data_IF_950927106569
#
_entry.id   IF_950927106569
#
_cell.length_a   1.000
_cell.length_b   1.000
_cell.length_c   1.000
_cell.angle_alpha   90.00
_cell.angle_beta   90.00
_cell.angle_gamma   90.00
#
_symmetry.space_group_name_H-M   'P 1'
#
loop_
_entity.id
_entity.type
_entity.pdbx_description
1 polymer ?
#
# COMPACT_ATOMS: atom_id res chain seq x y z
N UNK A 1 28.25 -27.56 27.69
CA UNK A 1 27.22 -26.87 27.18
C UNK A 1 26.21 -26.31 27.93
N UNK A 2 26.33 -24.83 27.58
CA UNK A 2 25.09 -24.34 28.43
C UNK A 2 23.88 -24.39 27.70
N UNK A 3 22.92 -24.12 28.93
CA UNK A 3 22.03 -24.46 28.47
C UNK A 3 20.94 -22.90 27.65
N UNK A 4 20.83 -23.19 25.95
CA UNK A 4 20.21 -21.87 25.03
C UNK A 4 18.84 -21.63 25.79
N UNK A 5 18.97 -20.60 26.43
CA UNK A 5 17.66 -19.62 26.82
C UNK A 5 16.87 -19.26 25.88
N UNK A 6 15.53 -19.56 25.82
CA UNK A 6 14.73 -19.63 24.46
C UNK A 6 13.84 -17.91 25.32
N UNK A 7 13.32 -16.91 24.35
CA UNK A 7 12.63 -15.91 24.18
C UNK A 7 11.80 -15.67 23.51
N UNK A 8 10.05 -15.14 23.87
CA UNK A 8 9.03 -15.38 22.79
C UNK A 8 8.82 -13.72 23.13
N UNK A 9 8.82 -12.95 21.24
CA UNK A 9 8.16 -11.68 21.91
C UNK A 9 7.48 -11.72 20.49
N UNK A 10 6.83 -10.68 20.03
CA UNK A 10 6.64 -9.67 18.37
C UNK A 10 7.67 -8.94 18.37
N UNK A 11 7.75 -9.30 16.91
CA UNK A 11 9.02 -8.43 16.36
C UNK A 11 8.89 -6.87 16.26
N UNK A 12 9.67 -6.12 17.29
CA UNK A 12 9.57 -4.70 17.48
C UNK A 12 9.80 -3.79 15.90
N UNK A 13 10.38 -4.88 14.54
CA UNK A 13 10.75 -4.44 13.20
C UNK A 13 11.12 -5.51 12.32
N UNK A 14 10.83 -5.27 11.01
CA UNK A 14 11.00 -6.28 10.05
C UNK A 14 12.70 -6.79 9.94
N UNK A 15 13.49 -6.29 10.82
CA UNK A 15 14.72 -6.17 10.94
C UNK A 15 15.43 -7.62 11.20
N UNK A 16 14.86 -8.48 11.95
CA UNK A 16 15.42 -10.14 11.94
C UNK A 16 14.91 -10.61 10.96
N UNK A 17 15.88 -12.13 10.79
CA UNK A 17 15.98 -12.91 9.40
C UNK A 17 15.28 -14.21 10.05
N UNK A 18 14.89 -14.65 9.90
CA UNK A 18 14.62 -16.23 10.56
C UNK A 18 15.76 -17.13 10.19
N UNK A 19 16.22 -17.55 10.96
CA UNK A 19 17.60 -18.84 10.83
C UNK A 19 17.45 -19.88 10.41
N UNK A 20 16.18 -19.73 10.32
CA UNK A 20 15.58 -21.42 9.43
C UNK A 20 15.39 -21.21 8.09
N UNK A 21 14.30 -20.33 7.36
CA UNK A 21 14.07 -20.07 6.34
C UNK A 21 14.30 -18.88 5.47
N UNK A 22 15.73 -18.29 6.67
CA UNK A 22 16.39 -17.01 5.70
C UNK A 22 15.42 -15.68 5.58
N UNK A 23 14.04 -16.01 5.73
CA UNK A 23 13.10 -15.41 5.28
C UNK A 23 12.65 -13.66 6.14
N UNK A 24 12.57 -12.88 6.11
CA UNK A 24 12.16 -11.56 7.12
C UNK A 24 11.13 -12.19 8.01
N UNK A 25 11.43 -11.48 9.57
CA UNK A 25 10.52 -11.61 10.39
C UNK A 25 9.88 -10.34 10.46
N UNK A 26 8.39 -10.52 10.00
CA UNK A 26 7.85 -9.37 9.96
C UNK A 26 7.34 -8.50 11.30
N UNK A 27 7.04 -7.28 11.08
CA UNK A 27 7.15 -6.49 12.60
C UNK A 27 5.81 -6.98 13.11
N UNK A 28 5.34 -6.99 14.44
CA UNK A 28 4.49 -7.80 15.43
C UNK A 28 3.72 -8.97 15.13
N UNK A 29 4.47 -9.64 14.49
CA UNK A 29 4.64 -11.21 14.33
C UNK A 29 5.26 -11.69 15.57
N UNK A 30 4.03 -12.85 16.12
CA UNK A 30 5.68 -13.59 16.84
C UNK A 30 6.34 -13.93 16.67
N UNK A 31 8.02 -14.32 16.93
CA UNK A 31 8.99 -14.52 17.21
C UNK A 31 9.59 -15.26 18.11
N UNK A 32 10.40 -16.40 17.90
CA UNK A 32 11.12 -17.08 18.65
C UNK A 32 12.64 -17.10 18.89
N UNK A 33 13.12 -17.10 19.84
CA UNK A 33 14.61 -16.38 19.78
C UNK A 33 15.68 -17.80 20.62
N UNK A 34 16.25 -18.10 20.33
CA UNK A 34 17.68 -18.79 20.82
C UNK A 34 18.42 -18.08 21.20
N UNK A 35 18.63 -17.97 22.60
CA UNK A 35 20.01 -17.18 23.06
C UNK A 35 21.11 -17.87 23.76
N UNK A 36 22.34 -18.02 22.76
CA UNK A 36 23.40 -18.45 23.24
C UNK A 36 24.46 -17.26 23.47
N UNK A 37 25.45 -17.39 24.62
CA UNK A 37 26.41 -16.27 24.72
C UNK A 37 27.64 -16.82 23.86
N UNK A 38 27.65 -15.71 23.20
CA UNK A 38 29.75 -15.64 22.63
C UNK A 38 30.61 -15.47 23.54
N UNK A 39 31.41 -16.57 23.97
CA UNK A 39 32.57 -16.51 24.96
C UNK A 39 33.59 -15.42 24.40
N UNK A 40 33.50 -15.29 23.12
CA UNK A 40 34.78 -14.60 22.78
C UNK A 40 34.60 -13.01 22.81
N UNK A 41 33.13 -12.62 23.01
CA UNK A 41 32.87 -10.99 22.89
C UNK A 41 32.40 -10.71 23.84
N UNK A 42 32.05 -11.90 25.10
CA UNK A 42 31.54 -11.49 26.22
C UNK A 42 29.65 -11.15 25.71
N UNK A 43 29.02 -11.26 24.75
CA UNK A 43 28.09 -10.74 24.69
C UNK A 43 26.61 -11.85 23.97
N UNK A 44 25.60 -11.95 24.39
CA UNK A 44 24.40 -12.55 24.05
C UNK A 44 24.55 -12.26 22.88
N UNK A 45 24.01 -13.18 21.98
CA UNK A 45 23.76 -13.43 20.42
C UNK A 45 22.31 -14.10 20.63
N UNK A 46 21.03 -13.51 20.00
CA UNK A 46 19.61 -14.13 19.64
C UNK A 46 19.54 -14.71 18.37
N UNK A 47 19.34 -15.89 18.18
CA UNK A 47 19.06 -16.34 16.62
C UNK A 47 17.46 -16.31 16.56
N UNK A 48 17.22 -15.38 15.82
CA UNK A 48 15.66 -15.56 15.66
C UNK A 48 14.89 -16.54 14.69
N UNK A 49 13.75 -16.86 14.91
CA UNK A 49 13.11 -17.76 13.98
C UNK A 49 11.77 -17.23 13.92
N UNK A 50 10.81 -17.54 12.55
CA UNK A 50 9.33 -17.72 12.49
C UNK A 50 8.62 -18.60 13.93
N UNK A 51 7.58 -18.34 14.53
CA UNK A 51 6.85 -19.41 15.59
C UNK A 51 7.29 -20.52 14.49
N UNK A 52 6.66 -20.99 13.63
CA UNK A 52 6.37 -22.05 12.60
C UNK A 52 7.59 -23.09 12.52
N UNK A 53 8.72 -21.97 11.98
CA UNK A 53 10.10 -22.64 11.96
C UNK A 53 10.61 -22.48 12.86
N UNK A 54 10.62 -22.18 14.09
CA UNK A 54 11.10 -22.45 15.45
C UNK A 54 12.29 -23.95 15.72
N UNK A 55 13.34 -24.15 15.87
CA UNK A 55 13.77 -25.79 15.79
C UNK A 55 13.36 -26.05 17.59
N UNK A 56 12.54 -27.28 17.58
CA UNK A 56 11.82 -27.28 18.98
C UNK A 56 13.47 -28.49 18.70
N UNK A 57 13.32 -28.10 20.82
CA UNK A 57 15.01 -28.47 21.42
C UNK A 57 13.71 -29.93 21.63
N UNK A 58 14.70 -30.79 21.29
CA UNK A 58 14.21 -32.99 21.46
C UNK A 58 14.48 -32.85 23.11
N UNK A 59 15.06 -31.82 24.12
CA UNK A 59 14.72 -31.94 25.35
C UNK A 59 13.44 -31.00 25.96
N UNK A 60 12.79 -32.27 26.56
CA UNK A 60 11.39 -31.10 27.45
C UNK A 60 11.76 -30.27 28.32
N UNK A 61 11.81 -29.11 27.34
CA UNK A 61 11.33 -27.76 28.08
C UNK A 61 10.16 -27.15 28.73
N UNK A 62 10.20 -27.26 29.79
CA UNK A 62 8.49 -26.80 30.13
C UNK A 62 8.48 -25.50 30.11
N UNK A 63 6.92 -24.89 29.68
CA UNK A 63 6.60 -23.00 29.26
C UNK A 63 7.14 -22.57 29.93
N UNK A 64 7.34 -22.89 31.36
CA UNK A 64 7.90 -22.00 32.27
C UNK A 64 9.42 -21.47 31.98
N UNK A 65 9.76 -21.84 31.24
CA UNK A 65 11.17 -21.54 30.95
C UNK A 65 11.16 -20.33 29.62
N UNK A 66 10.20 -19.90 28.87
CA UNK A 66 10.63 -19.13 27.68
C UNK A 66 10.22 -17.56 28.50
N UNK A 67 11.18 -17.24 28.17
CA UNK A 67 11.26 -15.40 28.46
C UNK A 67 10.44 -14.52 27.40
N UNK A 68 9.24 -13.65 28.33
CA UNK A 68 8.33 -13.35 27.20
C UNK A 68 7.19 -13.61 27.12
N UNK A 69 7.14 -14.88 28.21
CA UNK A 69 5.54 -15.80 27.42
C UNK A 69 4.28 -14.98 27.79
N UNK A 70 4.29 -14.06 29.15
CA UNK A 70 3.43 -13.38 29.96
C UNK A 70 2.88 -12.34 28.98
N UNK A 71 3.76 -11.65 28.37
CA UNK A 71 3.73 -10.61 27.50
C UNK A 71 2.89 -10.59 26.23
N UNK A 72 2.24 -11.93 25.76
CA UNK A 72 2.09 -12.58 25.02
C UNK A 72 0.50 -12.26 25.23
N UNK A 73 -0.18 -12.27 24.18
CA UNK A 73 -2.14 -12.68 23.94
C UNK A 73 -2.20 -13.86 23.63
N UNK A 74 -3.41 -13.89 24.80
CA UNK A 74 -4.07 -15.57 25.18
C UNK A 74 -3.85 -16.47 23.95
N UNK A 75 -4.52 -16.29 22.76
CA UNK A 75 -3.78 -17.03 21.66
C UNK A 75 -2.63 -17.65 21.39
N UNK A 76 -1.56 -16.64 21.73
CA UNK A 76 -0.69 -17.13 21.14
C UNK A 76 0.04 -17.87 22.36
N UNK A 77 -0.33 -17.15 23.53
CA UNK A 77 0.28 -18.57 24.86
C UNK A 77 -0.66 -19.76 24.60
N UNK A 78 -1.32 -19.80 24.25
CA UNK A 78 -1.28 -20.99 24.12
C UNK A 78 -1.39 -22.17 22.87
N UNK A 79 -1.16 -21.22 21.58
CA UNK A 79 -0.54 -21.92 20.94
C UNK A 79 1.10 -22.33 21.16
N UNK A 80 1.59 -21.26 21.93
CA UNK A 80 3.05 -21.99 22.05
C UNK A 80 2.79 -23.28 23.58
N UNK A 81 2.16 -23.35 24.33
CA UNK A 81 1.82 -24.07 25.32
C UNK A 81 1.68 -25.30 24.57
N UNK A 82 0.61 -25.49 23.50
CA UNK A 82 0.70 -26.36 22.29
C UNK A 82 1.81 -26.99 22.00
N UNK A 83 2.48 -26.06 21.00
CA UNK A 83 3.67 -26.42 20.69
C UNK A 83 4.96 -27.20 21.71
N UNK A 84 5.03 -26.42 22.32
CA UNK A 84 6.04 -27.08 23.57
C UNK A 84 5.37 -28.05 24.63
N UNK A 85 3.75 -28.94 24.06
CA UNK A 85 3.53 -30.09 24.75
C UNK A 85 3.89 -31.51 24.16
N UNK A 86 4.62 -31.30 22.85
CA UNK A 86 4.82 -32.43 22.14
C UNK A 86 3.86 -33.17 21.60
N UNK A 87 3.92 -33.67 20.03
CA UNK A 87 3.01 -34.51 19.22
C UNK A 87 3.55 -35.93 19.74
N UNK A 88 2.49 -36.49 20.44
CA UNK A 88 2.14 -38.04 20.41
C UNK A 88 1.38 -38.55 18.86
N UNK A 89 1.76 -38.87 17.98
CA UNK A 89 1.09 -39.62 16.86
C UNK A 89 -0.27 -40.59 17.13
N UNK A 90 -1.11 -41.07 16.27
CA UNK A 90 -1.18 -41.08 15.20
C UNK A 90 -2.40 -41.51 14.85
N UNK A 91 -2.82 -41.77 13.50
CA UNK A 91 -3.91 -42.00 12.74
C UNK A 91 -5.15 -43.33 13.61
N UNK A 92 -6.37 -43.71 13.45
CA UNK A 92 -6.57 -44.48 12.35
C UNK A 92 -8.22 -44.25 12.22
N UNK A 93 -9.20 -45.38 11.45
CA UNK A 93 -10.53 -45.13 11.35
C UNK A 93 -11.70 -45.48 12.21
N UNK A 94 -12.79 -44.97 12.24
CA UNK A 94 -14.13 -45.42 12.79
C UNK A 94 -15.42 -44.76 11.78
N UNK A 95 -16.43 -45.31 11.19
CA UNK A 95 -17.10 -45.04 10.64
C UNK A 95 -18.18 -44.77 11.37
N UNK A 96 -19.59 -44.02 11.32
CA UNK A 96 -20.77 -44.25 11.29
C UNK A 96 -21.53 -43.24 11.72
N UNK A 97 -22.40 -42.38 10.24
CA UNK A 97 -23.59 -41.83 10.09
C UNK A 97 -24.55 -41.00 11.52
N UNK A 98 -25.15 -40.30 10.99
CA UNK A 98 -26.39 -40.00 10.90
C UNK A 98 -26.95 -38.64 10.37
N UNK A 99 -27.80 -38.26 9.56
CA UNK A 99 -28.62 -37.08 8.90
C UNK A 99 -28.69 -35.74 10.35
N UNK A 100 -28.90 -34.50 9.62
CA UNK A 100 -30.45 -34.24 9.65
C UNK A 100 -30.03 -32.62 8.94
N UNK A 101 -31.01 -32.46 7.92
CA UNK A 101 -31.20 -31.72 7.46
C UNK A 101 -32.21 -30.70 7.73
N UNK A 102 -32.18 -29.56 7.42
CA UNK A 102 -33.39 -28.44 6.99
C UNK A 102 -32.57 -26.90 6.75
N UNK A 103 -32.13 -26.06 5.83
CA UNK A 103 -33.07 -25.38 5.40
C UNK A 103 -34.17 -24.87 5.62
N UNK A 104 -34.05 -23.54 5.05
CA UNK A 104 -34.83 -21.83 4.81
C UNK A 104 -35.32 -20.87 5.90
N UNK A 105 -35.66 -19.82 5.43
CA UNK A 105 -35.73 -18.85 4.53
C UNK A 105 -35.68 -17.65 4.67
N UNK A 106 -35.42 -16.32 4.37
CA UNK A 106 -35.81 -15.35 4.21
C UNK A 106 -37.48 -14.53 5.24
N UNK A 107 -37.22 -13.68 5.54
CA UNK A 107 -37.74 -11.86 4.49
C UNK A 107 -37.26 -10.62 5.40
N UNK A 108 -37.04 -9.58 4.04
CA UNK A 108 -37.23 -8.38 4.80
C UNK A 108 -37.74 -7.54 5.77
N UNK A 109 -38.02 -6.38 6.04
CA UNK A 109 -37.70 -5.97 5.63
C UNK A 109 -37.35 -3.91 6.31
N UNK A 110 -36.71 -3.19 5.78
CA UNK A 110 -36.29 -2.01 5.74
C UNK A 110 -36.43 -0.82 7.19
N UNK A 111 -35.45 0.47 7.09
CA UNK A 111 -35.10 0.94 7.88
C UNK A 111 -34.08 1.86 7.94
N UNK A 112 -34.11 2.97 7.11
CA UNK A 112 -33.64 4.15 6.70
C UNK A 112 -32.66 4.93 7.68
N UNK A 113 -32.30 5.32 7.56
CA UNK A 113 -31.11 6.21 8.08
C UNK A 113 -29.88 6.60 7.50
N UNK A 114 -30.21 7.22 6.26
CA UNK A 114 -28.92 8.23 5.83
C UNK A 114 -27.86 8.94 6.84
N UNK A 115 -26.93 7.89 7.06
CA UNK A 115 -25.53 9.11 7.72
C UNK A 115 -25.10 9.85 6.87
N UNK A 116 -25.12 10.76 6.72
CA UNK A 116 -24.44 12.02 6.07
C UNK A 116 -23.46 12.05 6.83
N UNK A 117 -22.51 11.57 6.25
CA UNK A 117 -20.76 11.31 6.38
C UNK A 117 -20.52 12.62 6.17
N UNK A 118 -19.75 13.32 7.58
CA UNK A 118 -19.24 14.73 6.78
C UNK A 118 -17.96 14.74 6.51
N UNK A 119 -17.59 14.54 4.89
CA UNK A 119 -16.36 14.91 4.68
C UNK A 119 -15.56 16.28 5.48
N UNK A 120 -14.70 15.53 5.96
CA UNK A 120 -14.03 16.79 6.60
C UNK A 120 -13.17 17.43 5.19
N UNK A 121 -13.70 18.75 5.13
CA UNK A 121 -13.14 19.52 3.67
C UNK A 121 -11.97 19.83 3.66
N UNK A 122 -10.50 19.16 3.70
CA UNK A 122 -9.54 19.64 3.36
C UNK A 122 -9.31 21.16 2.40
N UNK A 123 -9.28 22.63 3.11
CA UNK A 123 -9.38 22.96 2.35
C UNK A 123 -7.74 23.95 2.00
N UNK A 124 -7.50 23.05 0.27
CA UNK A 124 -6.72 23.38 -0.27
C UNK A 124 -6.45 25.10 -0.59
N UNK A 125 -5.89 25.97 -0.39
CA UNK A 125 -5.78 27.31 -1.13
C UNK A 125 -4.55 27.13 -1.66
N UNK A 126 -5.50 26.99 -3.54
CA UNK A 126 -4.20 26.88 -4.03
C UNK A 126 -3.77 28.30 -4.69
N UNK A 127 -3.00 28.65 -5.38
CA UNK A 127 -2.37 29.61 -5.76
C UNK A 127 -1.45 29.88 -7.38
N UNK A 128 -1.41 30.35 -8.03
CA UNK A 128 -0.82 30.14 -9.20
C UNK A 128 0.61 30.47 -9.23
N UNK A 129 0.74 31.74 -8.08
CA UNK A 129 1.93 32.01 -7.31
C UNK A 129 2.47 31.41 -6.45
N UNK A 130 2.06 30.19 -6.01
CA UNK A 130 3.02 29.30 -5.25
C UNK A 130 3.47 27.71 -5.97
N UNK A 131 2.89 28.04 -7.69
CA UNK A 131 3.74 27.08 -8.06
C UNK A 131 4.84 27.48 -8.32
N UNK A 132 5.80 26.02 -8.64
CA UNK A 132 7.46 26.47 -8.64
C UNK A 132 7.55 25.63 -9.99
N UNK A 133 8.65 25.80 -10.63
CA UNK A 133 8.99 24.69 -11.56
C UNK A 133 10.24 24.27 -11.03
N UNK A 134 10.33 24.08 -9.63
CA UNK A 134 11.33 23.12 -9.05
C UNK A 134 10.52 22.70 -7.83
N UNK A 135 10.41 21.49 -7.86
CA UNK A 135 10.78 20.71 -6.35
C UNK A 135 11.71 20.16 -5.28
N UNK A 136 11.86 21.29 -4.49
CA UNK A 136 12.75 21.15 -3.30
C UNK A 136 14.07 21.94 -4.66
N UNK A 137 15.35 20.96 -4.02
CA UNK A 137 16.52 21.00 -4.76
C UNK A 137 16.65 20.31 -6.69
N UNK A 138 15.26 19.70 -6.89
CA UNK A 138 15.01 19.40 -7.84
C UNK A 138 14.63 20.38 -9.09
N UNK A 139 15.25 20.52 -9.79
CA UNK A 139 14.79 21.22 -11.16
C UNK A 139 13.78 20.15 -12.05
N UNK A 140 12.71 20.51 -12.50
CA UNK A 140 11.67 20.19 -13.25
C UNK A 140 11.62 20.29 -14.15
N UNK A 141 10.87 19.52 -15.81
CA UNK A 141 10.95 19.98 -16.84
C UNK A 141 9.81 20.57 -17.32
N UNK A 142 9.63 21.64 -18.42
CA UNK A 142 9.39 22.81 -18.45
C UNK A 142 7.56 22.73 -18.30
N UNK A 143 6.89 21.56 -18.49
CA UNK A 143 5.63 21.69 -18.08
C UNK A 143 5.32 21.07 -17.03
N UNK A 144 6.11 20.34 -16.46
CA UNK A 144 6.28 20.16 -14.50
C UNK A 144 6.40 20.94 -13.97
N UNK A 145 5.21 20.92 -13.00
CA UNK A 145 5.28 21.85 -11.72
C UNK A 145 5.59 21.27 -10.54
N UNK A 146 5.84 22.07 -9.38
CA UNK A 146 5.13 21.89 -7.96
C UNK A 146 4.68 22.69 -7.22
N UNK A 147 3.20 22.53 -6.41
CA UNK A 147 2.76 22.74 -5.46
C UNK A 147 2.52 22.28 -4.28
N UNK A 148 3.19 22.44 -2.62
CA UNK A 148 3.70 22.27 -1.60
C UNK A 148 4.29 20.76 -2.15
N UNK A 149 3.35 19.66 -1.59
CA UNK A 149 4.14 18.30 -1.72
C UNK A 149 3.56 17.59 -3.01
N UNK A 150 2.83 18.25 -4.09
CA UNK A 150 2.85 17.94 -5.22
C UNK A 150 3.54 18.69 -6.27
N UNK A 151 4.38 17.25 -6.81
CA UNK A 151 4.42 17.50 -8.57
C UNK A 151 3.32 17.13 -9.71
N UNK A 152 2.84 18.22 -10.50
CA UNK A 152 2.14 17.72 -11.34
C UNK A 152 2.49 18.08 -12.58
N UNK A 153 1.56 17.72 -14.47
CA UNK A 153 2.14 18.31 -15.38
C UNK A 153 1.12 19.08 -15.96
N UNK A 154 1.33 20.46 -16.03
CA UNK A 154 0.29 21.12 -16.65
C UNK A 154 -0.31 20.98 -17.95
N UNK A 155 -1.60 20.84 -18.00
CA UNK A 155 -2.25 20.54 -19.21
C UNK A 155 -1.86 20.83 -20.69
N UNK A 156 -1.85 20.17 -21.57
CA UNK A 156 -1.35 20.35 -22.61
C UNK A 156 -2.01 20.25 -24.16
N UNK A 157 -2.05 20.90 -24.84
CA UNK A 157 -3.20 20.92 -26.14
C UNK A 157 -3.94 19.84 -26.36
N UNK A 158 -4.67 20.03 -25.90
CA UNK A 158 -5.85 18.64 -26.18
C UNK A 158 -6.64 17.88 -24.83
N UNK A 159 -5.87 17.85 -23.69
CA UNK A 159 -6.85 18.01 -22.50
C UNK A 159 -7.83 18.60 -22.01
N UNK A 160 -8.98 18.13 -21.98
CA UNK A 160 -10.12 18.81 -21.88
C UNK A 160 -10.35 18.02 -20.54
N UNK A 161 -11.19 19.35 -19.55
CA UNK A 161 -11.80 19.74 -18.80
C UNK A 161 -13.36 18.88 -18.79
N UNK A 162 -13.60 18.11 -17.90
CA UNK A 162 -14.93 17.03 -17.59
C UNK A 162 -15.43 17.17 -16.58
N UNK A 163 -17.14 16.50 -16.99
CA UNK A 163 -17.98 16.45 -15.48
C UNK A 163 -17.38 14.59 -15.26
N UNK A 164 -16.83 14.02 -16.33
CA UNK A 164 -16.61 12.45 -15.98
C UNK A 164 -14.85 12.28 -16.52
N UNK A 165 -14.62 11.77 -14.68
CA UNK A 165 -13.32 11.65 -14.59
C UNK A 165 -12.93 9.77 -15.00
N UNK A 166 -12.37 9.58 -15.37
CA UNK A 166 -11.24 8.43 -15.32
C UNK A 166 -9.89 8.54 -14.92
N UNK A 167 -9.83 8.20 -13.30
CA UNK A 167 -8.80 8.08 -12.40
C UNK A 167 -7.89 7.09 -11.86
N UNK A 168 -6.76 7.13 -12.17
CA UNK A 168 -5.82 6.03 -12.00
C UNK A 168 -4.57 5.81 -11.35
N UNK A 169 -4.25 4.84 -10.77
CA UNK A 169 -3.00 4.44 -10.27
C UNK A 169 -1.35 4.56 -11.06
N UNK A 170 -0.57 4.20 -10.99
CA UNK A 170 0.44 4.24 -12.12
C UNK A 170 1.08 3.04 -11.54
N UNK A 171 1.50 2.90 -10.84
CA UNK A 171 2.81 1.41 -9.96
C UNK A 171 1.84 0.79 -9.81
N UNK A 172 2.15 -0.89 -10.76
CA UNK A 172 1.48 -1.75 -10.67
C UNK A 172 -0.22 -1.86 -10.92
N UNK A 173 -0.60 -0.58 -11.69
CA UNK A 173 -2.11 -0.45 -12.22
C UNK A 173 -1.79 -0.19 -14.04
N UNK A 174 -1.11 0.90 -14.16
CA UNK A 174 -1.05 1.51 -15.80
C UNK A 174 0.90 0.71 -16.32
N UNK A 175 1.21 0.34 -15.38
CA UNK A 175 2.54 0.81 -15.75
C UNK A 175 3.66 -0.72 -14.59
N UNK A 176 3.48 -1.82 -15.27
CA UNK A 176 4.35 -2.24 -14.52
C UNK A 176 6.20 -1.98 -14.21
N UNK A 177 6.15 -1.67 -13.13
CA UNK A 177 7.62 -1.49 -12.59
C UNK A 177 8.14 -1.99 -11.97
N UNK A 178 9.24 -2.70 -11.87
CA UNK A 178 10.03 -3.40 -10.87
C UNK A 178 10.70 -2.83 -10.16
N UNK A 179 10.40 -2.86 -8.50
CA UNK A 179 10.94 -2.71 -6.93
C UNK A 179 12.65 -2.61 -7.66
N UNK A 180 13.34 -3.55 -8.35
CA UNK A 180 14.58 -3.39 -8.08
C UNK A 180 15.40 -2.88 -9.89
N UNK A 181 14.60 -2.37 -10.02
CA UNK A 181 14.92 -1.50 -11.46
C UNK A 181 14.46 -0.53 -11.77
N UNK A 182 15.68 0.93 -11.29
CA UNK A 182 15.38 2.25 -10.95
C UNK A 182 15.92 2.59 -12.69
N UNK A 183 15.02 4.01 -13.01
CA UNK A 183 15.51 4.50 -14.27
C UNK A 183 14.03 5.02 -15.34
N UNK A 184 14.14 6.37 -16.02
CA UNK A 184 13.33 6.38 -16.67
C UNK A 184 12.98 5.55 -18.20
N UNK A 185 13.35 4.46 -18.34
CA UNK A 185 13.10 3.55 -18.75
C UNK A 185 12.70 2.41 -18.11
N UNK A 186 12.72 2.06 -16.66
CA UNK A 186 12.12 0.86 -16.47
C UNK A 186 11.06 0.44 -16.25
N UNK A 187 10.30 0.18 -17.25
CA UNK A 187 8.57 0.09 -16.87
C UNK A 187 8.10 -0.58 -17.99
N UNK A 188 7.31 -1.44 -17.99
CA UNK A 188 6.27 -2.04 -19.30
C UNK A 188 4.44 -1.59 -19.04
N UNK A 189 3.72 -1.48 -19.79
CA UNK A 189 2.83 -1.83 -19.65
C UNK A 189 2.51 -2.62 -18.68
N UNK A 190 1.46 -2.60 -18.26
CA UNK A 190 0.96 -3.59 -16.86
C UNK A 190 -0.06 -4.49 -17.66
N UNK A 191 -1.32 -4.39 -18.50
CA UNK A 191 -1.66 -5.14 -19.62
C UNK A 191 -1.90 -4.47 -21.18
N UNK A 192 -2.03 -5.23 -21.92
CA UNK A 192 -1.38 -4.59 -23.73
C UNK A 192 -2.91 -3.99 -23.77
N UNK A 193 -3.96 -4.18 -23.15
CA UNK A 193 -5.51 -3.18 -23.91
C UNK A 193 -5.20 -2.21 -23.23
N UNK A 194 -4.36 -1.54 -22.20
CA UNK A 194 -4.03 0.15 -21.54
C UNK A 194 -4.51 1.37 -22.63
N UNK A 195 -3.82 1.32 -23.93
CA UNK A 195 -3.80 1.84 -25.15
C UNK A 195 -5.14 1.94 -25.73
N UNK A 196 -5.24 1.05 -25.89
CA UNK A 196 -6.97 1.11 -26.46
C UNK A 196 -8.05 1.74 -25.73
N UNK A 197 -8.41 0.68 -24.33
CA UNK A 197 -9.39 1.44 -23.27
C UNK A 197 -8.84 3.23 -22.78
N UNK A 198 -7.77 3.35 -22.51
CA UNK A 198 -8.16 4.92 -22.96
C UNK A 198 -7.94 5.80 -23.52
N UNK A 199 -8.04 5.29 -24.70
CA UNK A 199 -8.27 5.82 -26.17
C UNK A 199 -10.15 5.82 -26.20
N UNK A 200 -10.49 4.59 -25.96
CA UNK A 200 -11.86 4.72 -26.22
C UNK A 200 -12.27 5.88 -24.79
N UNK A 201 -12.10 6.00 -23.78
CA UNK A 201 -12.40 6.81 -22.66
C UNK A 201 -12.33 8.42 -22.96
N UNK A 202 -11.32 8.62 -23.09
CA UNK A 202 -10.79 9.56 -23.86
C UNK A 202 -12.10 10.24 -25.46
N UNK A 203 -12.29 9.29 -26.24
CA UNK A 203 -12.99 9.76 -26.98
C UNK A 203 -14.39 9.60 -26.30
N UNK A 204 -14.78 9.07 -25.25
CA UNK A 204 -16.17 8.99 -24.74
C UNK A 204 -16.12 10.29 -24.16
N UNK A 205 -15.42 11.26 -23.83
CA UNK A 205 -15.47 12.77 -23.06
C UNK A 205 -15.10 12.45 -21.77
N UNK A 206 -13.96 11.26 -21.50
CA UNK A 206 -13.71 11.75 -19.88
C UNK A 206 -12.26 12.13 -20.08
N UNK A 207 -12.39 12.96 -19.04
CA UNK A 207 -10.72 13.68 -18.40
C UNK A 207 -9.85 12.23 -17.75
N UNK A 208 -8.88 12.18 -18.59
CA UNK A 208 -8.00 11.36 -17.70
C UNK A 208 -7.01 11.35 -16.72
N UNK A 209 -7.14 10.72 -15.56
CA UNK A 209 -6.05 11.37 -14.88
C UNK A 209 -5.27 10.45 -14.05
N UNK A 210 -4.02 10.73 -13.70
CA UNK A 210 -3.32 9.41 -12.94
C UNK A 210 -2.45 10.28 -11.55
N UNK A 211 -3.12 9.87 -10.41
CA UNK A 211 -3.13 10.16 -8.84
C UNK A 211 -1.85 8.73 -8.56
N UNK A 212 -1.19 9.34 -8.31
CA UNK A 212 0.43 8.39 -7.74
C UNK A 212 1.13 9.21 -7.06
N UNK A 213 1.87 8.22 -5.68
CA UNK A 213 2.17 8.78 -5.01
C UNK A 213 3.66 7.84 -5.16
N UNK A 214 4.71 8.64 -4.65
CA UNK A 214 6.21 8.69 -5.16
C UNK A 214 6.82 9.42 -3.83
N UNK A 215 6.82 9.04 -2.93
CA UNK A 215 7.58 9.07 -1.47
C UNK A 215 9.29 9.13 -1.57
N UNK A 216 9.63 8.40 -2.56
CA UNK A 216 11.47 8.22 -2.34
C UNK A 216 11.68 9.82 -3.11
N UNK A 217 10.95 10.59 -3.61
CA UNK A 217 11.21 11.74 -4.43
C UNK A 217 11.41 12.70 -2.34
N UNK A 218 11.13 12.82 -1.96
CA UNK A 218 11.25 13.52 -0.44
C UNK A 218 11.82 12.06 0.31
N UNK A 219 12.43 11.27 0.19
CA UNK A 219 13.03 10.01 1.53
C UNK A 219 14.35 10.44 0.72
N UNK A 220 15.14 10.50 -0.34
CA UNK A 220 15.86 10.38 -1.16
C UNK A 220 16.81 11.83 -1.14
N UNK A 221 17.09 12.47 -0.52
CA UNK A 221 17.52 13.92 -0.21
C UNK A 221 18.85 13.86 -1.37
N UNK A 222 19.66 13.08 -1.56
CA UNK A 222 20.87 13.24 -2.21
C UNK A 222 20.94 12.99 -3.52
N UNK A 223 19.90 11.92 -3.70
CA UNK A 223 19.31 11.30 -5.03
C UNK A 223 18.00 11.70 -5.57
N UNK A 224 17.63 13.07 -5.19
CA UNK A 224 16.07 13.62 -5.51
C UNK A 224 16.12 14.13 -6.80
N UNK A 225 16.84 14.43 -7.82
CA UNK A 225 17.17 14.46 -8.93
C UNK A 225 16.84 13.41 -9.81
N UNK A 226 17.37 12.56 -8.98
CA UNK A 226 17.38 11.24 -9.71
C UNK A 226 16.10 10.38 -9.87
N UNK A 227 15.03 10.09 -8.65
CA UNK A 227 13.92 10.14 -8.50
C UNK A 227 12.98 10.64 -9.12
N UNK A 228 13.12 11.61 -9.35
CA UNK A 228 12.24 12.63 -9.78
C UNK A 228 12.21 12.63 -11.59
N UNK A 229 13.88 12.15 -11.70
CA UNK A 229 13.70 11.93 -13.49
C UNK A 229 13.35 10.65 -13.70
N UNK A 230 13.49 9.98 -13.00
CA UNK A 230 13.11 8.64 -12.79
C UNK A 230 11.51 8.34 -13.11
N UNK A 231 10.91 9.36 -11.98
CA UNK A 231 9.14 8.89 -12.03
C UNK A 231 8.93 9.90 -13.47
N UNK A 232 9.11 11.08 -13.63
CA UNK A 232 8.74 12.07 -14.69
C UNK A 232 8.97 11.17 -16.23
N UNK A 233 10.01 10.61 -16.33
CA UNK A 233 10.95 9.70 -17.37
C UNK A 233 9.48 8.96 -17.23
N UNK A 234 9.27 7.79 -16.64
CA UNK A 234 7.99 7.02 -16.82
C UNK A 234 7.01 7.71 -17.54
N UNK A 235 6.25 8.36 -16.50
CA UNK A 235 5.24 8.83 -16.77
C UNK A 235 5.09 9.48 -18.27
N UNK A 236 5.97 10.40 -18.65
CA UNK A 236 5.90 11.13 -19.97
C UNK A 236 6.42 10.22 -21.22
N UNK A 237 7.14 8.64 -21.00
CA UNK A 237 7.05 7.64 -22.12
C UNK A 237 5.84 6.88 -22.02
N UNK A 238 5.42 6.96 -21.08
CA UNK A 238 3.65 6.19 -20.82
C UNK A 238 2.92 6.72 -21.74
N UNK A 239 2.87 8.19 -21.13
CA UNK A 239 1.51 9.23 -22.05
C UNK A 239 1.94 9.31 -23.69
N UNK A 240 3.34 9.49 -24.30
CA UNK A 240 3.66 8.81 -25.66
C UNK A 240 3.02 7.42 -26.30
N UNK A 241 3.50 6.89 -24.98
CA UNK A 241 2.80 5.94 -25.66
C UNK A 241 1.56 5.38 -26.30
N UNK A 242 0.49 5.93 -25.11
CA UNK A 242 -0.72 5.73 -25.09
C UNK A 242 -1.21 6.70 -26.01
N UNK A 243 -0.51 8.01 -25.99
CA UNK A 243 -1.02 8.72 -27.03
C UNK A 243 -2.24 9.58 -26.67
N UNK A 244 -2.77 9.66 -25.83
CA UNK A 244 -3.97 10.51 -25.13
C UNK A 244 -3.32 11.26 -24.19
N UNK A 245 -4.19 12.81 -24.23
CA UNK A 245 -3.70 13.92 -22.79
C UNK A 245 -4.07 12.96 -21.94
N UNK A 246 -3.26 13.47 -20.33
CA UNK A 246 -3.22 12.70 -19.29
C UNK A 246 -3.08 13.48 -18.49
N UNK A 247 -3.75 13.95 -17.30
CA UNK A 247 -2.98 14.91 -16.47
C UNK A 247 -3.05 14.08 -15.29
N UNK A 248 -1.19 14.55 -14.71
CA UNK A 248 -0.93 13.57 -13.87
C UNK A 248 -0.84 14.67 -12.35
N UNK A 249 -0.51 14.23 -11.42
CA UNK A 249 -0.34 14.61 -9.75
C UNK A 249 0.26 13.61 -8.96
N UNK A 250 1.34 13.81 -8.27
CA UNK A 250 2.39 13.18 -7.82
C UNK A 250 2.58 13.24 -6.55
N UNK A 251 2.12 12.71 -5.56
CA UNK A 251 2.35 13.16 -3.86
C UNK A 251 3.56 12.46 -3.60
N UNK A 252 4.19 13.58 -3.58
CA UNK A 252 5.96 13.53 -2.89
C UNK A 252 6.25 13.26 -1.30
N UNK A 253 5.37 13.79 -0.62
CA UNK A 253 4.97 13.60 0.74
C UNK A 253 5.37 11.95 1.47
N UNK A 254 5.37 11.77 2.94
CA UNK A 254 5.33 11.22 3.50
C UNK A 254 4.08 10.53 4.12
N UNK A 255 3.27 9.23 4.44
CA UNK A 255 2.37 9.42 5.16
C UNK A 255 2.45 9.51 6.56
N UNK A 256 3.48 10.06 7.00
CA UNK A 256 3.54 10.47 8.66
C UNK A 256 4.60 9.25 9.02
N UNK A 257 4.97 9.26 10.49
CA UNK A 257 5.07 8.03 11.69
C UNK A 257 4.81 7.80 12.29
N UNK A 258 3.34 7.06 12.62
CA UNK A 258 3.02 7.15 13.72
C UNK A 258 3.67 6.70 15.15
N UNK A 259 3.98 7.22 16.10
CA UNK A 259 4.17 6.66 17.20
C UNK A 259 5.82 7.24 17.63
N UNK A 260 6.26 8.75 17.14
CA UNK A 260 7.19 9.55 17.56
C UNK A 260 6.72 10.68 18.40
N UNK A 261 6.79 11.47 19.44
CA UNK A 261 6.27 12.58 19.72
C UNK A 261 7.66 13.61 18.33
N UNK A 262 7.04 14.55 17.85
CA UNK A 262 7.60 15.01 16.91
C UNK A 262 6.99 15.16 15.75
N UNK A 263 6.26 13.80 15.28
CA UNK A 263 5.57 13.02 14.12
C UNK A 263 5.06 14.62 12.96
N UNK A 264 5.76 14.57 11.60
CA UNK A 264 5.79 15.37 10.94
C UNK A 264 4.21 14.50 10.65
N UNK A 265 3.02 15.63 10.26
CA UNK A 265 1.52 15.23 9.64
C UNK A 265 1.63 14.55 8.45
N UNK A 266 0.89 13.88 8.47
CA UNK A 266 1.25 13.13 7.24
C UNK A 266 0.47 13.66 6.04
N UNK A 267 0.96 13.48 4.97
CA UNK A 267 1.00 14.23 3.95
C UNK A 267 -0.35 14.54 3.20
N UNK A 268 -1.15 15.25 3.44
CA UNK A 268 -2.51 15.64 2.88
C UNK A 268 -2.57 15.37 1.41
N UNK A 269 -1.63 15.14 0.42
CA UNK A 269 -1.90 14.78 -0.84
C UNK A 269 -2.03 13.24 -1.28
N UNK A 270 -1.26 12.79 -0.23
CA UNK A 270 -1.13 11.03 -0.38
C UNK A 270 -2.08 10.28 0.23
N UNK A 271 -2.26 9.39 -0.75
CA UNK A 271 -3.08 8.53 -0.92
C UNK A 271 -3.21 7.37 0.48
N UNK A 272 -4.01 7.39 1.42
CA UNK A 272 -5.44 7.50 0.45
C UNK A 272 -6.22 8.72 1.23
N UNK A 273 -5.36 9.62 1.38
CA UNK A 273 -6.15 11.25 1.94
C UNK A 273 -6.12 11.71 0.21
N UNK A 274 -7.40 12.29 0.24
CA UNK A 274 -8.02 12.92 -0.71
C UNK A 274 -7.81 14.14 -1.63
N UNK A 275 -6.14 14.32 -0.52
CA UNK A 275 -5.81 15.84 -1.16
C UNK A 275 -5.39 16.35 -2.48
N UNK A 276 -5.21 15.08 -3.59
CA UNK A 276 -4.55 15.04 -4.51
C UNK A 276 -5.65 15.57 -5.93
N UNK A 277 -7.18 14.30 -5.19
CA UNK A 277 -8.58 14.54 -5.68
C UNK A 277 -9.25 16.09 -5.90
N UNK A 278 -9.15 16.66 -4.47
CA UNK A 278 -9.56 17.95 -4.04
C UNK A 278 -8.96 18.80 -4.91
N UNK A 279 -7.39 18.59 -4.95
CA UNK A 279 -6.95 19.52 -5.95
C UNK A 279 -7.20 19.81 -7.13
N UNK A 280 -7.20 18.53 -7.84
CA UNK A 280 -7.27 18.70 -9.20
C UNK A 280 -9.24 19.16 -9.86
N UNK A 281 -9.81 18.88 -8.44
CA UNK A 281 -11.25 19.21 -8.91
C UNK A 281 -11.66 20.53 -8.49
N UNK A 282 -10.70 21.18 -8.00
CA UNK A 282 -11.31 23.04 -7.35
C UNK A 282 -10.51 23.58 -8.44
N UNK A 283 -8.83 23.16 -8.85
CA UNK A 283 -8.45 24.27 -9.56
C UNK A 283 -7.80 23.20 -11.01
N UNK A 284 -8.40 22.42 -11.37
CA UNK A 284 -7.39 21.85 -12.90
C UNK A 284 -9.23 20.78 -13.68
N UNK A 285 -9.98 21.73 -13.37
CA UNK A 285 -11.41 21.20 -13.94
C UNK A 285 -12.17 22.44 -14.56
N UNK A 286 -11.79 23.53 -14.21
CA UNK A 286 -12.70 24.73 -14.55
C UNK A 286 -13.81 24.85 -14.28
N UNK A 287 -14.16 24.73 -13.02
CA UNK A 287 -15.47 24.75 -11.98
C UNK A 287 -16.28 23.63 -12.34
N UNK A 288 -16.09 22.53 -12.95
CA UNK A 288 -17.12 21.79 -13.97
C UNK A 288 -17.77 21.26 -12.59
N UNK A 289 -18.63 20.83 -12.24
CA UNK A 289 -19.07 19.61 -11.77
C UNK A 289 -18.94 18.23 -11.99
N UNK A 290 -18.30 17.40 -11.18
CA UNK A 290 -17.86 15.99 -11.27
C UNK A 290 -19.15 14.99 -11.10
N UNK A 291 -19.33 14.24 -12.50
CA UNK A 291 -20.78 13.30 -12.14
C UNK A 291 -19.54 12.13 -11.30
N UNK A 292 -19.96 11.77 -9.92
CA UNK A 292 -19.42 10.71 -9.09
C UNK A 292 -20.39 9.60 -9.66
N UNK A 293 -21.61 9.16 -10.38
CA UNK A 293 -21.48 8.05 -10.59
C UNK A 293 -21.19 7.54 -11.98
N UNK A 294 -20.36 8.68 -12.48
CA UNK A 294 -19.83 8.58 -13.73
C UNK A 294 -18.54 8.25 -13.78
N UNK A 295 -17.61 8.94 -12.50
CA UNK A 295 -16.69 9.13 -12.62
C UNK A 295 -15.89 7.50 -11.66
N UNK A 296 -15.02 7.02 -12.15
CA UNK A 296 -14.11 5.85 -11.49
C UNK A 296 -12.76 6.42 -11.08
N UNK A 297 -12.12 4.95 -9.76
CA UNK A 297 -10.89 5.46 -9.54
C UNK A 297 -10.41 3.37 -10.22
N UNK A 298 -9.18 3.65 -11.06
CA UNK A 298 -8.62 2.49 -10.61
C UNK A 298 -7.11 1.81 -10.59
N UNK A 299 -6.96 0.86 -9.76
CA UNK A 299 -5.34 1.14 -8.93
C UNK A 299 -5.23 -0.53 -7.90
N UNK A 300 -4.16 -0.61 -8.04
CA UNK A 300 -4.18 -2.16 -7.18
C UNK A 300 -3.63 -2.14 -5.82
N UNK A 301 -3.55 -1.47 -5.40
CA UNK A 301 -3.50 -0.61 -3.28
C UNK A 301 -5.15 -0.77 -3.13
N UNK A 302 -5.79 -1.90 -3.34
CA UNK A 302 -6.86 -2.80 -2.64
C UNK A 302 -7.15 -3.17 -1.55
N UNK A 303 -5.94 -3.61 -0.74
CA UNK A 303 -5.77 -4.09 0.82
C UNK A 303 -6.06 -5.66 0.51
N UNK A 304 -5.90 -5.96 -0.51
CA UNK A 304 -6.12 -7.81 -0.90
C UNK A 304 -4.53 -8.12 -0.08
N UNK A 305 -5.07 -9.57 0.43
CA UNK A 305 -3.82 -10.48 0.97
C UNK A 305 -2.29 -10.19 0.30
N UNK A 306 -2.36 -10.20 -0.99
CA UNK A 306 -0.98 -9.53 -2.25
C UNK A 306 -0.75 -8.35 -2.07
N UNK A 307 -1.88 -7.81 -1.86
CA UNK A 307 -1.50 -6.01 -1.91
C UNK A 307 -0.77 -5.19 -0.97
N UNK A 308 0.35 -4.49 -1.58
CA UNK A 308 1.40 -3.81 -0.76
C UNK A 308 0.78 -2.87 -0.11
N UNK A 309 -0.35 -1.95 -0.19
CA UNK A 309 -0.99 -1.35 0.83
C UNK A 309 -2.96 -1.12 0.39
N UNK A 310 -3.56 -0.92 0.59
CA UNK A 310 -4.93 -0.26 0.73
C UNK A 310 -5.27 1.38 0.20
N UNK A 311 -4.27 1.98 -0.37
CA UNK A 311 -3.86 3.20 -0.41
C UNK A 311 -5.26 3.53 -1.66
N UNK A 312 -5.46 3.06 -2.67
CA UNK A 312 -5.94 3.08 -3.91
C UNK A 312 -7.34 3.09 -3.53
N UNK A 313 -7.92 1.77 -2.67
CA UNK A 313 -9.66 1.55 -2.72
C UNK A 313 -10.22 2.69 -1.64
N UNK A 314 -8.55 2.72 -0.38
CA UNK A 314 -9.25 3.97 0.55
C UNK A 314 -9.22 5.63 0.20
N UNK A 315 -8.67 5.77 -0.75
CA UNK A 315 -8.44 7.11 -1.83
C UNK A 315 -10.14 6.74 -2.85
N UNK A 316 -10.16 5.88 -3.08
CA UNK A 316 -12.03 5.93 -3.97
C UNK A 316 -12.59 6.32 -2.71
N UNK A 317 -12.56 5.73 -2.00
CA UNK A 317 -14.17 6.04 -1.03
C UNK A 317 -13.93 7.04 0.14
N UNK A 318 -12.56 7.66 -0.44
CA UNK A 318 -12.83 8.79 0.74
C UNK A 318 -13.23 10.14 -0.35
N UNK A 319 -13.24 9.99 -1.62
CA UNK A 319 -13.98 10.82 -2.53
C UNK A 319 -15.06 10.38 -2.74
N UNK A 320 -15.57 9.61 -2.71
CA UNK A 320 -17.18 9.08 -3.06
C UNK A 320 -17.05 8.30 -4.86
N UNK A 321 -15.66 8.06 -5.18
CA UNK A 321 -15.36 7.23 -6.28
C UNK A 321 -15.78 5.52 -6.34
N UNK A 322 -16.49 5.40 -7.36
CA UNK A 322 -16.60 3.85 -7.75
C UNK A 322 -14.97 3.45 -8.08
N UNK A 323 -14.87 1.93 -7.66
CA UNK A 323 -13.18 1.86 -7.58
C UNK A 323 -13.31 0.38 -8.44
N UNK A 324 -12.17 -0.02 -8.95
CA UNK A 324 -11.90 -1.00 -9.81
C UNK A 324 -10.61 -1.63 -9.60
N UNK A 325 -10.19 -2.58 -9.59
CA UNK A 325 -8.75 -3.40 -9.96
C UNK A 325 -8.33 -3.22 -10.93
N UNK A 326 -6.89 -2.97 -11.50
CA UNK A 326 -6.31 -3.14 -12.77
C UNK A 326 -6.84 -4.38 -13.55
N UNK A 327 -6.75 -5.69 -13.00
CA UNK A 327 -6.72 -6.93 -13.75
C UNK A 327 -8.39 -6.48 -14.68
N UNK A 328 -9.17 -6.43 -13.06
CA UNK A 328 -11.10 -6.55 -13.75
C UNK A 328 -11.26 -5.48 -14.78
N UNK A 329 -10.15 -4.23 -14.81
CA UNK A 329 -10.64 -2.87 -15.65
C UNK A 329 -10.01 -3.53 -17.02
N UNK A 330 -8.56 -4.02 -16.71
CA UNK A 330 -8.02 -3.94 -18.44
C UNK A 330 -7.55 -4.85 -18.74
N UNK A 331 -7.87 -6.38 -18.35
CA UNK A 331 -7.87 -7.56 -18.36
C UNK A 331 -8.98 -8.39 -19.24
N UNK A 332 -9.87 -7.73 -18.63
CA UNK A 332 -11.49 -8.23 -19.21
C UNK A 332 -11.64 -7.48 -20.84
#
# INVERSE_FOLDING_TARGET
MAPSKIVAEYAKSNRSMCKTCSEAIQSKTLRLGLVSRDMRRNMDITKWHHFTCFPLPSSNSSPNTITGFSSLKSGDQEALTKLFAGKDKSEEAGEATEDIQNEKQDTEESGSKKRKLSTSEVNITFSVSDVKSTYKDATLLPKWKAFQTVIFLEGDDGLQDSSKIAAFDFDGCLAKTAVNITGPNAWSLMYPLIPDKLQTLYNDGYKLVIFTNESNIDRWKNQRQKAVDSKIGRLNQFIEKVKVPIQVFIACGTGGKSGKAGTKEADPFRKPKPGMWHLMEKHFNSGITIDMDQSFYVGDAAGREKDHSDADIKFAEANGLKFYLPEEYFDA
#
